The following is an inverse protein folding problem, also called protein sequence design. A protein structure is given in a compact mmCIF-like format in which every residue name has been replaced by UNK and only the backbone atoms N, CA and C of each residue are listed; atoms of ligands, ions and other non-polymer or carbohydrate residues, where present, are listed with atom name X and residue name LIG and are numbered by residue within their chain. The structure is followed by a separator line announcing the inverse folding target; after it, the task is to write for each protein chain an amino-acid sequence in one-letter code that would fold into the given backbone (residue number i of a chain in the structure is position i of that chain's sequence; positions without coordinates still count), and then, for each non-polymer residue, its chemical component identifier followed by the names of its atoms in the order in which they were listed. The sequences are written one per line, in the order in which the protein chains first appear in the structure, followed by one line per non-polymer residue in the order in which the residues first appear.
data_IF_709699341292
#
_entry.id   IF_709699341292
#
_cell.length_a   1.000
_cell.length_b   1.000
_cell.length_c   1.000
_cell.angle_alpha   90.00
_cell.angle_beta   90.00
_cell.angle_gamma   90.00
#
_symmetry.space_group_name_H-M   'P 1'
#
loop_
_entity.id
_entity.type
_entity.pdbx_description
1 polymer ?
#
# COMPACT_ATOMS: atom_id res chain seq x y z
N UNK A 1 9.00 4.61 -22.30
CA UNK A 1 9.88 4.65 -21.11
C UNK A 1 8.54 4.95 -19.82
N UNK A 2 8.65 3.71 -19.22
CA UNK A 2 7.64 4.44 -18.13
C UNK A 2 8.04 5.38 -17.28
N UNK A 3 7.21 6.37 -17.04
CA UNK A 3 7.28 7.24 -16.27
C UNK A 3 6.97 6.71 -14.56
N UNK A 4 7.98 7.26 -14.00
CA UNK A 4 7.78 6.67 -12.36
C UNK A 4 6.52 7.20 -12.05
N UNK A 5 5.66 6.60 -11.13
CA UNK A 5 3.92 7.32 -11.09
C UNK A 5 4.89 7.95 -9.80
N UNK A 6 4.58 9.28 -9.50
CA UNK A 6 4.61 9.44 -7.83
C UNK A 6 4.14 8.67 -6.76
N UNK A 7 4.72 8.70 -5.12
CA UNK A 7 4.09 8.61 -4.31
C UNK A 7 2.47 9.14 -4.07
N UNK A 8 2.25 10.15 -4.42
CA UNK A 8 1.09 10.77 -4.24
C UNK A 8 -0.21 10.59 -5.22
N UNK A 9 0.45 10.03 -6.05
CA UNK A 9 -0.65 9.36 -7.31
C UNK A 9 -0.92 7.90 -6.82
N UNK A 10 0.23 7.27 -6.74
CA UNK A 10 -0.05 5.89 -5.89
C UNK A 10 -1.12 5.91 -4.54
N UNK A 11 -0.92 6.75 -3.76
CA UNK A 11 -1.40 7.41 -2.44
C UNK A 11 -3.30 7.39 -3.06
N UNK A 12 -3.02 8.06 -4.18
CA UNK A 12 -4.56 8.78 -4.21
C UNK A 12 -5.32 7.20 -5.13
N UNK A 13 -4.70 6.23 -5.61
CA UNK A 13 -4.84 5.03 -6.22
C UNK A 13 -6.11 4.58 -5.08
N UNK A 14 -5.03 4.46 -3.72
CA UNK A 14 -5.82 3.51 -2.76
C UNK A 14 -7.50 4.17 -2.54
N UNK A 15 -8.17 5.00 -2.83
CA UNK A 15 -9.41 5.47 -3.06
C UNK A 15 -10.27 4.46 -4.03
N UNK A 16 -9.21 3.65 -5.10
CA UNK A 16 -10.35 3.19 -6.37
C UNK A 16 -10.19 1.52 -5.96
N UNK A 17 -9.74 1.53 -4.81
CA UNK A 17 -10.03 0.30 -3.92
C UNK A 17 -11.44 -0.16 -4.40
N UNK A 18 -12.20 0.63 -3.47
CA UNK A 18 -13.78 0.66 -3.29
C UNK A 18 -13.99 -0.58 -2.49
N UNK A 19 -13.61 -0.83 -1.43
CA UNK A 19 -13.03 -1.56 -0.38
C UNK A 19 -12.87 -0.79 0.91
N UNK A 20 -13.52 -0.38 1.92
CA UNK A 20 -12.90 0.74 3.23
C UNK A 20 -12.17 0.33 3.74
N UNK A 21 -11.92 -1.20 4.34
CA UNK A 21 -11.10 -1.43 4.89
C UNK A 21 -9.61 -1.42 4.40
N UNK A 22 -9.67 -2.03 3.13
CA UNK A 22 -8.42 -2.54 2.37
C UNK A 22 -7.83 -0.87 2.48
N UNK A 23 -8.58 0.15 1.69
CA UNK A 23 -8.13 1.13 1.90
C UNK A 23 -7.58 2.04 2.79
N UNK A 24 -7.97 1.57 3.92
CA UNK A 24 -7.48 1.88 5.64
C UNK A 24 -6.64 1.05 5.66
N UNK A 25 -6.31 0.01 5.40
CA UNK A 25 -5.39 -1.05 5.80
C UNK A 25 -3.72 -0.67 5.13
N UNK A 26 -3.84 -0.16 3.65
CA UNK A 26 -2.69 0.28 2.85
C UNK A 26 -2.10 1.79 3.28
N UNK A 27 -3.61 2.73 4.19
CA UNK A 27 -2.71 4.09 4.40
C UNK A 27 -2.61 3.65 5.71
N UNK A 28 -2.96 3.07 6.60
CA UNK A 28 -2.28 3.18 7.79
C UNK A 28 -0.64 2.26 7.65
N UNK A 29 -0.51 1.08 6.63
CA UNK A 29 0.64 0.78 6.12
C UNK A 29 1.66 1.87 5.78
N UNK A 30 1.18 2.20 4.90
CA UNK A 30 1.67 3.66 4.81
C UNK A 30 2.60 4.76 5.49
N UNK A 31 1.77 4.99 6.64
CA UNK A 31 1.73 5.90 7.51
C UNK A 31 3.01 4.89 8.27
N UNK A 32 3.07 3.77 8.73
CA UNK A 32 4.02 3.07 9.46
C UNK A 32 5.14 3.28 8.29
N UNK A 33 5.54 2.65 7.30
CA UNK A 33 6.22 3.22 6.45
C UNK A 33 7.33 4.51 6.74
N UNK A 34 6.68 5.42 6.62
CA UNK A 34 6.75 7.00 7.01
C UNK A 34 7.50 6.88 8.21
N UNK A 35 6.99 6.43 9.18
CA UNK A 35 7.01 6.36 10.63
C UNK A 35 8.97 5.45 11.27
N UNK A 36 8.97 5.05 10.43
CA UNK A 36 10.24 4.01 10.19
C UNK A 36 10.87 4.68 9.18
N UNK A 37 11.19 5.85 8.79
CA UNK A 37 12.09 6.47 7.66
C UNK A 37 12.32 6.07 6.46
N UNK A 38 11.46 5.05 5.68
CA UNK A 38 11.96 4.32 4.48
C UNK A 38 11.64 5.33 3.54
N UNK A 39 12.76 5.24 2.73
CA UNK A 39 12.64 5.81 1.34
C UNK A 39 11.25 6.14 0.61
N UNK A 40 11.23 7.11 -0.02
CA UNK A 40 9.88 7.59 -0.86
C UNK A 40 9.82 6.34 -1.97
N UNK A 41 10.46 5.83 -2.63
CA UNK A 41 10.81 4.84 -3.69
C UNK A 41 10.15 3.51 -3.04
N UNK A 42 10.74 2.96 -1.37
CA UNK A 42 10.32 2.05 -1.21
C UNK A 42 8.74 2.02 -0.98
N UNK A 43 8.66 3.13 -0.11
CA UNK A 43 7.01 3.44 0.60
C UNK A 43 5.80 2.98 -0.97
N UNK A 44 6.46 3.61 -2.07
CA UNK A 44 5.84 4.31 -3.53
C UNK A 44 5.44 2.20 -3.87
N UNK A 45 6.87 1.58 -4.23
CA UNK A 45 6.75 -0.12 -4.36
C UNK A 45 5.67 -0.60 -3.57
N UNK A 46 5.93 -0.34 -2.06
CA UNK A 46 5.19 -1.54 -1.45
C UNK A 46 3.37 -1.40 -1.77
N UNK A 47 2.71 0.03 -1.25
CA UNK A 47 2.08 0.68 -1.45
C UNK A 47 1.15 -0.17 -3.02
N UNK A 48 2.16 -0.06 -4.28
CA UNK A 48 1.54 -0.38 -5.66
C UNK A 48 1.39 -2.27 -5.65
N UNK A 49 2.48 -2.86 -4.53
CA UNK A 49 2.05 -4.19 -4.54
C UNK A 49 0.59 -4.55 -3.79
N UNK A 50 0.21 -4.05 -2.48
CA UNK A 50 -0.76 -3.94 -1.88
C UNK A 50 -1.97 -3.24 -2.72
N UNK A 51 -1.97 -2.48 -3.24
CA UNK A 51 -2.74 -1.87 -4.19
C UNK A 51 -3.16 -3.38 -5.14
N UNK A 52 -2.11 -3.74 -5.85
CA UNK A 52 -2.57 -4.36 -6.75
C UNK A 52 -3.17 -5.73 -6.36
N UNK A 53 -2.25 -6.37 -5.10
CA UNK A 53 -3.51 -7.67 -4.50
C UNK A 53 -4.87 -7.12 -4.13
N UNK A 54 -5.00 -6.42 -3.87
CA UNK A 54 -6.72 -5.65 -3.49
C UNK A 54 -7.06 -6.01 -4.76
N UNK A 55 -6.79 -5.19 -5.95
CA UNK A 55 -7.40 -5.36 -6.64
C UNK A 55 -7.75 -7.23 -7.24
N UNK A 56 -6.76 -7.78 -7.06
CA UNK A 56 -6.75 -9.17 -7.69
C UNK A 56 -7.78 -10.05 -6.81
N UNK A 57 -7.49 -9.36 -5.41
CA UNK A 57 -9.26 -10.24 -4.82
C UNK A 57 -10.18 -9.77 -4.72
N UNK A 58 -10.51 -8.60 -5.75
CA UNK A 58 -11.58 -7.68 -5.73
C UNK A 58 -12.20 -7.59 -4.27
N UNK A 59 -13.23 -6.13 -4.41
CA UNK A 59 -13.54 -5.55 -3.98
C UNK A 59 -14.02 -6.40 -2.69
N UNK A 60 -15.05 -7.67 -2.54
CA UNK A 60 -15.65 -8.30 -1.63
C UNK A 60 -14.54 -8.59 -0.39
N UNK A 61 -13.65 -8.81 -0.53
CA UNK A 61 -12.58 -9.44 -0.16
C UNK A 61 -11.51 -8.55 0.86
N UNK A 62 -11.36 -8.69 1.81
CA UNK A 62 -11.03 -7.97 3.08
C UNK A 62 -9.43 -8.85 2.92
N UNK A 63 -8.15 -8.13 3.34
CA UNK A 63 -6.71 -9.07 3.61
C UNK A 63 -6.56 -8.07 4.60
N UNK A 64 -5.32 -8.75 5.42
CA UNK A 64 -4.77 -7.96 6.66
C UNK A 64 -3.51 -8.24 6.28
N UNK A 65 -2.73 -6.97 6.85
CA UNK A 65 -1.28 -6.79 7.17
C UNK A 65 -0.83 -7.02 8.34
N UNK A 66 -0.19 -8.22 8.81
CA UNK A 66 0.92 -7.69 10.04
C UNK A 66 1.91 -7.10 10.12
N UNK A 67 1.40 -5.94 10.76
CA UNK A 67 3.00 -4.92 11.25
C UNK A 67 3.28 -5.62 12.24
N UNK A 68 3.28 -6.35 13.24
CA UNK A 68 3.95 -7.33 13.48
C UNK A 68 4.81 -8.12 13.15
N UNK A 69 5.85 -8.31 12.87
CA UNK A 69 7.60 -9.22 12.91
C UNK A 69 8.32 -8.53 12.25
N UNK A 70 9.89 -8.38 12.71
CA UNK A 70 10.84 -8.35 12.46
C UNK A 70 11.05 -9.06 11.29
N UNK A 71 10.85 -8.65 10.02
CA UNK A 71 12.19 -9.17 8.85
C UNK A 71 13.32 -8.95 8.83
N UNK A 72 13.91 -9.55 9.86
CA UNK A 72 15.11 -10.00 9.31
C UNK A 72 15.14 -11.19 7.78
N UNK A 73 15.82 -10.12 6.89
CA UNK A 73 16.37 -11.05 5.50
C UNK A 73 17.05 -11.71 5.46
#
# INVERSE_FOLDING_TARGET
MDIPVKLETTLNNIQLLGNENNSKLVYDFYLYLRSVNTSESYQNQNIKALINMAKFFGKNSTYWISIYYEFAW
#
